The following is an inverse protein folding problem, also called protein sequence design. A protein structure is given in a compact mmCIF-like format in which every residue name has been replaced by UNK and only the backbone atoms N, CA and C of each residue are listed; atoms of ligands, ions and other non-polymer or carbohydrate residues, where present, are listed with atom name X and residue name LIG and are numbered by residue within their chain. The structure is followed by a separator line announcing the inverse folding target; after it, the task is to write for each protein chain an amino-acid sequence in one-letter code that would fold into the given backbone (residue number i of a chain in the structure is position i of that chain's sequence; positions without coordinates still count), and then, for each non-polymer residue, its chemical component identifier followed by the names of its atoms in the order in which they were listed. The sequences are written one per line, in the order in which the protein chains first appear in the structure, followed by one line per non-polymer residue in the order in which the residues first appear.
data_IF_270534097259
#
_entry.id   IF_270534097259
#
_cell.length_a   1.000
_cell.length_b   1.000
_cell.length_c   1.000
_cell.angle_alpha   90.00
_cell.angle_beta   90.00
_cell.angle_gamma   90.00
#
_symmetry.space_group_name_H-M   'P 1'
#
loop_
_entity.id
_entity.type
_entity.pdbx_description
1 polymer ?
#
# COMPACT_ATOMS: atom_id res chain seq x y z
N UNK A 1 -9.43 -13.83 -18.69
CA UNK A 1 -10.98 -13.49 -18.94
C UNK A 1 -12.20 -15.18 -19.27
N UNK A 2 -11.83 -16.16 -20.09
CA UNK A 2 -12.59 -16.60 -19.84
C UNK A 2 -12.14 -17.71 -18.48
N UNK A 3 -10.85 -18.05 -18.23
CA UNK A 3 -11.08 -18.41 -16.83
C UNK A 3 -11.80 -17.92 -16.21
N UNK A 4 -11.31 -16.39 -15.55
CA UNK A 4 -12.42 -16.16 -14.34
C UNK A 4 -13.79 -16.30 -14.67
N UNK A 5 -14.17 -16.18 -16.03
CA UNK A 5 -15.74 -16.42 -15.73
C UNK A 5 -16.13 -17.98 -15.79
N UNK A 6 -15.18 -18.76 -16.20
CA UNK A 6 -15.51 -20.24 -16.24
C UNK A 6 -15.49 -21.09 -14.65
N UNK A 7 -14.65 -20.05 -13.76
CA UNK A 7 -14.18 -20.28 -12.04
C UNK A 7 -16.03 -19.77 -11.79
N UNK A 8 -16.33 -18.85 -11.52
CA UNK A 8 -17.37 -18.25 -10.82
C UNK A 8 -17.42 -17.81 -9.58
N UNK A 9 -16.37 -18.16 -9.10
CA UNK A 9 -16.25 -17.80 -7.46
C UNK A 9 -14.81 -17.26 -7.30
N UNK A 10 -14.27 -16.49 -8.06
CA UNK A 10 -13.05 -15.61 -7.71
C UNK A 10 -12.98 -14.26 -7.65
N UNK A 11 -12.40 -13.52 -6.57
CA UNK A 11 -12.27 -11.88 -6.63
C UNK A 11 -10.56 -12.08 -6.75
N UNK A 12 -11.21 -10.61 -7.73
CA UNK A 12 -9.68 -9.99 -8.30
C UNK A 12 -9.58 -9.01 -7.76
N UNK A 13 -8.38 -9.19 -7.05
CA UNK A 13 -7.26 -7.71 -6.34
C UNK A 13 -6.34 -6.97 -7.78
N UNK A 14 -6.67 -5.52 -7.24
CA UNK A 14 -6.52 -4.83 -8.45
C UNK A 14 -5.71 -3.93 -7.60
N UNK A 15 -4.34 -3.75 -7.16
CA UNK A 15 -3.82 -2.72 -6.95
C UNK A 15 -3.67 -1.29 -7.86
N UNK A 16 -3.53 -0.05 -7.40
CA UNK A 16 -3.25 1.06 -8.06
C UNK A 16 -4.65 0.98 -9.39
N UNK A 17 -5.92 0.82 -8.95
CA UNK A 17 -6.98 0.56 -10.01
C UNK A 17 -6.62 1.17 -10.85
N UNK A 18 -7.00 3.01 -11.03
CA UNK A 18 -6.73 3.77 -11.55
C UNK A 18 -5.41 3.92 -12.86
N UNK A 19 -4.76 2.94 -12.79
CA UNK A 19 -3.72 2.47 -13.67
C UNK A 19 -4.20 1.63 -15.26
N UNK A 20 -5.29 0.74 -14.31
CA UNK A 20 -6.02 0.30 -15.73
C UNK A 20 -7.21 1.42 -16.27
N UNK A 21 -7.61 2.42 -15.21
CA UNK A 21 -8.63 2.85 -16.14
C UNK A 21 -8.08 4.52 -16.44
N UNK A 22 -6.94 4.78 -16.38
CA UNK A 22 -6.03 5.84 -16.32
C UNK A 22 -5.14 5.91 -17.33
N UNK A 23 -4.50 4.49 -18.29
CA UNK A 23 -4.02 4.76 -18.96
C UNK A 23 -4.50 5.12 -20.67
N UNK A 24 -5.65 5.62 -20.79
CA UNK A 24 -6.07 6.13 -21.87
C UNK A 24 -5.88 7.56 -22.22
N UNK A 25 -4.86 7.88 -21.87
CA UNK A 25 -4.28 9.21 -22.10
C UNK A 25 -2.77 9.12 -22.79
N UNK A 26 -1.63 7.60 -22.80
CA UNK A 26 -0.93 7.66 -23.20
C UNK A 26 -0.65 6.92 -24.42
N UNK A 27 -0.17 7.74 -25.73
CA UNK A 27 -0.40 6.79 -27.03
C UNK A 27 0.37 5.18 -26.70
N UNK A 28 -0.60 4.03 -26.89
CA UNK A 28 0.02 2.83 -27.09
C UNK A 28 -0.19 2.17 -25.52
N UNK A 29 -0.63 3.19 -24.87
CA UNK A 29 -1.15 1.49 -23.59
C UNK A 29 -3.08 1.08 -24.12
N UNK A 30 -2.81 -0.51 -23.97
CA UNK A 30 -4.32 -0.75 -23.78
C UNK A 30 -5.06 -0.28 -22.81
N UNK A 31 -6.06 0.50 -23.29
CA UNK A 31 -6.79 0.78 -22.44
C UNK A 31 -7.87 -0.26 -21.83
N UNK A 32 -7.61 -1.20 -21.07
CA UNK A 32 -7.99 -1.95 -20.08
C UNK A 32 -9.39 -2.15 -19.93
N UNK A 33 -9.79 -0.18 -19.25
CA UNK A 33 -10.92 -0.24 -18.93
C UNK A 33 -12.01 -0.23 -20.12
N UNK A 34 -11.94 -0.81 -21.49
CA UNK A 34 -13.11 -1.01 -22.74
C UNK A 34 -12.95 -2.36 -22.41
N UNK A 35 -12.01 -3.41 -21.47
CA UNK A 35 -12.71 -4.50 -21.71
C UNK A 35 -12.97 -5.16 -20.45
N UNK A 36 -12.74 -4.37 -19.40
CA UNK A 36 -13.33 -4.45 -17.76
C UNK A 36 -14.72 -3.90 -18.10
N UNK A 37 -15.20 -2.88 -18.33
CA UNK A 37 -15.96 -2.29 -18.28
C UNK A 37 -17.17 -3.09 -18.20
N UNK A 38 -17.38 -3.57 -19.55
CA UNK A 38 -18.57 -4.56 -19.93
C UNK A 38 -18.57 -5.67 -18.76
N UNK A 39 -17.77 -6.31 -18.30
CA UNK A 39 -17.84 -7.36 -17.11
C UNK A 39 -17.95 -6.93 -15.91
N UNK A 40 -17.79 -5.66 -15.75
CA UNK A 40 -18.33 -5.27 -14.35
C UNK A 40 -19.16 -4.94 -14.25
N UNK A 41 -19.92 -4.61 -15.25
CA UNK A 41 -21.56 -3.78 -15.71
C UNK A 41 -22.48 -5.10 -15.47
N UNK A 42 -21.90 -6.32 -16.32
CA UNK A 42 -22.62 -7.70 -16.26
C UNK A 42 -22.83 -8.55 -14.87
N UNK A 43 -21.46 -7.88 -13.96
CA UNK A 43 -21.46 -8.69 -12.95
C UNK A 43 -20.48 -9.92 -13.08
N UNK A 44 -20.29 -10.20 -13.91
CA UNK A 44 -19.04 -11.63 -14.48
C UNK A 44 -17.71 -11.13 -13.85
N UNK A 45 -17.62 -10.07 -13.52
CA UNK A 45 -16.06 -9.84 -12.98
C UNK A 45 -16.65 -9.32 -11.30
N UNK A 46 -15.66 -10.02 -10.38
CA UNK A 46 -15.85 -9.72 -8.95
C UNK A 46 -14.63 -9.04 -8.71
N UNK A 47 -14.12 -7.76 -8.42
CA UNK A 47 -12.74 -6.90 -8.00
C UNK A 47 -12.92 -6.37 -6.78
N UNK A 48 -11.69 -5.98 -6.38
CA UNK A 48 -11.31 -5.04 -5.30
C UNK A 48 -10.46 -4.41 -5.68
N UNK A 49 -10.41 -3.49 -5.91
CA UNK A 49 -9.80 -2.12 -6.19
C UNK A 49 -9.05 -1.43 -5.08
N UNK A 50 -7.63 -1.06 -4.83
CA UNK A 50 -6.97 -0.11 -4.28
C UNK A 50 -6.72 0.97 -4.86
N UNK A 51 -6.90 2.15 -4.41
CA UNK A 51 -6.45 3.50 -5.27
C UNK A 51 -6.18 4.69 -4.21
N UNK A 52 -5.69 5.82 -4.48
CA UNK A 52 -5.57 6.70 -3.41
C UNK A 52 -7.14 7.85 -3.94
N UNK A 53 -7.33 8.80 -2.83
CA UNK A 53 -8.04 9.54 -2.94
C UNK A 53 -8.48 10.50 -4.31
N UNK A 54 -7.47 10.53 -4.46
CA UNK A 54 -7.12 11.89 -5.67
C UNK A 54 -7.39 10.68 -7.16
N UNK A 55 -6.69 9.98 -7.11
CA UNK A 55 -6.97 8.98 -8.59
C UNK A 55 -8.56 8.25 -8.85
N UNK A 56 -9.05 8.21 -7.75
CA UNK A 56 -10.66 8.10 -7.51
C UNK A 56 -11.12 9.08 -8.27
N UNK A 57 -11.13 10.80 -7.51
CA UNK A 57 -11.69 11.16 -8.35
C UNK A 57 -11.45 11.81 -9.61
N UNK A 58 -10.25 11.24 -10.04
CA UNK A 58 -9.61 11.67 -11.25
C UNK A 58 -9.95 10.95 -12.37
N UNK A 59 -10.20 9.52 -12.10
CA UNK A 59 -10.26 8.26 -13.24
C UNK A 59 -11.88 7.89 -13.01
N UNK A 60 -11.89 7.71 -11.88
CA UNK A 60 -13.43 6.79 -11.85
C UNK A 60 -14.63 7.50 -11.39
N UNK A 61 -14.58 8.41 -10.64
CA UNK A 61 -16.08 9.54 -10.00
C UNK A 61 -16.44 10.13 -11.41
N UNK A 62 -15.45 10.46 -12.36
CA UNK A 62 -15.36 11.03 -13.34
C UNK A 62 -15.85 10.11 -14.80
N UNK A 63 -15.94 8.96 -14.36
CA UNK A 63 -16.80 7.85 -15.36
C UNK A 63 -18.04 7.13 -14.78
N UNK A 64 -18.85 7.71 -14.82
CA UNK A 64 -20.58 7.40 -15.35
C UNK A 64 -20.56 5.99 -14.95
N UNK A 65 -19.80 4.94 -16.10
CA UNK A 65 -20.71 3.53 -16.27
C UNK A 65 -19.80 2.90 -15.30
N UNK A 66 -18.32 3.44 -14.13
CA UNK A 66 -17.65 2.42 -13.14
C UNK A 66 -17.87 3.20 -12.39
N UNK A 67 -18.60 4.33 -11.65
CA UNK A 67 -18.80 5.11 -10.45
C UNK A 67 -20.20 4.07 -10.07
N UNK A 68 -20.95 3.81 -10.60
CA UNK A 68 -22.19 2.76 -10.86
C UNK A 68 -21.79 1.39 -10.13
N UNK A 69 -20.72 1.53 -10.29
CA UNK A 69 -20.10 -0.08 -10.59
C UNK A 69 -19.18 -0.24 -8.83
N UNK A 70 -18.39 0.61 -8.70
CA UNK A 70 -17.76 0.78 -7.22
C UNK A 70 -18.64 1.42 -6.21
N UNK A 71 -18.62 0.59 -5.41
CA UNK A 71 -18.83 0.91 -3.92
C UNK A 71 -17.64 1.75 -3.03
N UNK A 72 -17.40 2.85 -2.96
CA UNK A 72 -16.42 3.46 -2.16
C UNK A 72 -16.27 2.97 -0.88
N UNK A 73 -15.12 2.57 -0.51
CA UNK A 73 -14.89 2.03 1.31
C UNK A 73 -13.91 3.02 1.07
N UNK A 74 -13.88 4.16 2.62
CA UNK A 74 -12.97 4.94 2.74
C UNK A 74 -12.06 4.35 4.33
N UNK A 75 -11.00 4.34 3.47
CA UNK A 75 -9.88 3.87 4.40
C UNK A 75 -8.92 4.68 5.06
N UNK A 76 -9.13 5.32 6.18
CA UNK A 76 -8.79 6.66 7.28
C UNK A 76 -7.37 5.98 7.39
N UNK A 77 -6.22 6.40 7.62
CA UNK A 77 -4.81 6.69 8.49
C UNK A 77 -4.74 6.22 9.43
N UNK A 78 -4.24 4.57 9.82
CA UNK A 78 -4.35 4.69 11.47
C UNK A 78 -4.09 5.42 12.57
N UNK A 79 -4.74 4.97 13.73
CA UNK A 79 -4.69 6.00 14.81
C UNK A 79 -2.78 5.94 14.90
N UNK A 80 -2.71 6.68 16.32
CA UNK A 80 -0.48 6.53 16.60
C UNK A 80 -0.95 5.34 17.38
N UNK A 81 -1.87 5.02 17.89
CA UNK A 81 -1.65 3.90 18.59
C UNK A 81 -2.23 2.31 17.42
N UNK A 82 -2.86 2.28 16.69
CA UNK A 82 -3.14 1.13 15.85
C UNK A 82 -2.05 1.02 15.08
N UNK A 83 -1.08 2.18 14.91
CA UNK A 83 0.13 2.44 14.22
C UNK A 83 1.43 1.84 15.27
N UNK A 84 1.53 2.15 16.35
CA UNK A 84 2.04 1.04 17.44
C UNK A 84 1.65 -0.37 17.03
N UNK A 85 0.64 -0.86 17.42
CA UNK A 85 0.33 -1.95 17.25
C UNK A 85 0.81 -3.03 15.80
N UNK A 86 0.69 -2.01 14.77
CA UNK A 86 1.26 -2.58 13.30
C UNK A 86 2.50 -2.94 13.70
N UNK A 87 3.32 -1.69 13.67
CA UNK A 87 4.60 -1.61 14.29
C UNK A 87 4.92 -3.18 14.92
N UNK A 88 4.87 -3.30 15.91
CA UNK A 88 4.84 -4.50 17.14
C UNK A 88 4.48 -5.97 16.38
N UNK A 89 3.67 -5.98 15.45
CA UNK A 89 3.30 -6.84 14.23
C UNK A 89 4.63 -7.33 13.48
N UNK A 90 4.89 -6.41 13.30
CA UNK A 90 5.81 -6.33 12.23
C UNK A 90 7.40 -6.56 12.50
N UNK A 91 7.85 -6.44 13.83
CA UNK A 91 8.57 -6.26 14.56
C UNK A 91 10.04 -7.17 14.47
N UNK A 92 9.19 -8.66 14.73
CA UNK A 92 9.96 -10.12 14.37
C UNK A 92 10.98 -10.27 13.09
N UNK A 93 10.00 -9.87 12.06
CA UNK A 93 10.50 -9.61 10.42
C UNK A 93 11.46 -8.71 10.62
N UNK A 94 11.78 -7.36 10.89
CA UNK A 94 12.50 -6.57 10.98
C UNK A 94 13.42 -6.74 11.78
N UNK A 95 13.29 -7.35 12.71
CA UNK A 95 14.61 -8.26 13.79
C UNK A 95 15.23 -8.91 12.66
N UNK A 96 14.39 -9.69 12.29
CA UNK A 96 15.48 -10.90 11.80
C UNK A 96 15.74 -10.49 10.43
N UNK A 97 15.28 -9.51 9.42
CA UNK A 97 16.11 -8.45 8.25
C UNK A 97 17.76 -8.25 8.42
N UNK A 98 17.21 -6.96 10.07
CA UNK A 98 18.45 -6.29 10.45
C UNK A 98 19.55 -7.13 11.19
N UNK A 99 18.93 -8.53 12.27
CA UNK A 99 19.84 -8.43 13.41
C UNK A 99 20.08 -7.42 14.06
N UNK A 100 18.94 -7.05 14.72
CA UNK A 100 18.81 -6.33 15.75
C UNK A 100 17.45 -6.34 16.53
N UNK A 101 17.70 -5.81 17.50
CA UNK A 101 16.42 -6.02 18.53
C UNK A 101 16.02 -4.64 18.55
N UNK A 102 14.91 -4.44 18.48
CA UNK A 102 13.78 -3.00 18.48
C UNK A 102 13.05 -3.05 20.07
N UNK A 103 13.35 -2.25 20.76
CA UNK A 103 12.40 -1.98 22.18
C UNK A 103 11.06 -1.42 21.50
N UNK A 104 10.24 -1.83 22.78
CA UNK A 104 9.01 -0.85 22.41
C UNK A 104 8.87 0.42 22.93
N UNK A 105 9.74 1.14 23.29
CA UNK A 105 9.70 2.46 23.36
C UNK A 105 10.67 3.14 22.00
N UNK A 106 11.44 2.73 21.28
CA UNK A 106 11.94 2.46 19.99
C UNK A 106 11.05 2.69 19.13
N UNK A 107 9.75 1.65 18.92
CA UNK A 107 8.51 1.52 18.01
C UNK A 107 7.72 2.93 18.43
N UNK A 108 7.37 3.00 19.61
CA UNK A 108 6.63 4.17 19.95
C UNK A 108 6.99 5.61 19.72
N UNK A 109 8.35 5.82 19.66
CA UNK A 109 9.02 6.97 19.30
C UNK A 109 8.76 6.97 17.76
N UNK A 110 9.66 6.37 17.25
CA UNK A 110 9.20 6.05 15.60
C UNK A 110 7.57 6.71 14.62
N UNK A 111 6.43 5.83 16.19
CA UNK A 111 5.29 6.99 15.42
C UNK A 111 5.58 8.29 15.75
N UNK A 112 5.25 8.20 17.38
CA UNK A 112 5.28 9.68 17.45
C UNK A 112 5.98 10.90 16.79
N UNK A 113 7.75 10.67 16.16
CA UNK A 113 8.39 11.45 15.90
C UNK A 113 8.18 11.63 14.53
N UNK A 114 7.67 10.07 13.58
CA UNK A 114 7.36 10.47 12.48
C UNK A 114 6.26 11.15 12.07
N UNK A 115 5.09 11.22 12.88
CA UNK A 115 3.78 11.47 12.99
C UNK A 115 3.94 13.63 13.07
N UNK A 116 5.28 13.86 13.77
CA UNK A 116 5.11 14.85 14.28
C UNK A 116 6.39 15.85 12.84
N UNK A 117 6.82 15.36 12.67
CA UNK A 117 8.24 15.70 11.57
C UNK A 117 8.26 15.46 10.33
N UNK A 118 7.43 14.14 9.83
CA UNK A 118 7.06 14.32 8.49
C UNK A 118 5.69 14.33 8.22
N UNK A 119 5.38 15.62 7.87
CA UNK A 119 3.76 15.94 7.06
C UNK A 119 3.50 15.45 6.01
N UNK A 120 4.11 14.89 5.17
CA UNK A 120 4.21 14.82 3.57
C UNK A 120 3.63 12.93 3.22
N UNK A 121 3.66 12.51 4.10
CA UNK A 121 3.14 10.80 4.26
C UNK A 121 2.51 10.91 5.22
N UNK A 122 1.83 9.22 5.07
CA UNK A 122 0.79 8.75 6.29
C UNK A 122 1.56 8.13 7.01
N UNK A 123 0.79 7.38 8.15
CA UNK A 123 0.81 6.69 9.02
C UNK A 123 0.38 5.45 8.07
N UNK A 124 0.63 3.99 8.64
CA UNK A 124 2.39 3.83 9.25
C UNK A 124 3.43 3.14 8.27
N UNK A 125 2.94 3.83 7.05
CA UNK A 125 4.39 3.82 6.54
C UNK A 125 5.67 4.69 7.01
N UNK A 126 5.35 5.79 6.69
CA UNK A 126 6.47 6.53 7.75
C UNK A 126 7.26 6.14 8.93
N UNK A 127 6.82 5.39 9.78
CA UNK A 127 7.04 5.22 10.82
C UNK A 127 7.80 3.98 10.74
N UNK A 128 7.19 3.30 9.25
CA UNK A 128 8.27 1.64 9.39
C UNK A 128 9.19 1.94 8.80
N UNK A 129 9.61 2.86 7.92
CA UNK A 129 10.34 3.28 7.62
C UNK A 129 12.42 4.23 8.48
N UNK A 130 11.21 4.99 9.05
CA UNK A 130 11.79 5.10 10.90
C UNK A 130 12.86 3.97 11.45
N UNK A 131 12.05 2.71 11.36
CA UNK A 131 12.65 1.64 11.87
C UNK A 131 13.25 0.81 10.93
N UNK A 132 13.11 0.74 9.66
CA UNK A 132 14.08 0.01 9.08
C UNK A 132 15.36 1.15 8.46
N UNK A 133 15.17 1.83 8.87
CA UNK A 133 16.47 2.91 8.51
C UNK A 133 17.15 3.22 10.32
N UNK A 134 16.30 3.12 10.89
CA UNK A 134 17.03 2.80 12.48
C UNK A 134 18.17 1.29 12.49
N UNK A 135 16.95 0.36 12.21
CA UNK A 135 17.65 -1.15 12.47
C UNK A 135 19.03 -1.14 11.47
N UNK A 136 18.69 -0.12 10.05
CA UNK A 136 20.25 -0.78 9.49
C UNK A 136 21.04 -0.11 9.66
N UNK A 137 21.07 1.16 10.30
CA UNK A 137 22.26 2.21 11.10
C UNK A 137 22.65 1.17 12.39
N UNK A 138 22.04 0.52 12.62
CA UNK A 138 22.76 -0.04 14.11
C UNK A 138 23.08 -1.22 14.05
N UNK A 139 22.72 -2.13 12.82
CA UNK A 139 23.52 -3.19 12.17
C UNK A 139 24.81 -2.94 11.96
N UNK A 140 24.96 -1.35 10.91
CA UNK A 140 25.94 -1.16 9.69
C UNK A 140 27.11 -0.63 11.24
N UNK A 141 27.15 -0.33 12.44
CA UNK A 141 27.88 0.12 13.60
C UNK A 141 28.35 -0.82 13.78
N UNK A 142 27.52 -2.15 14.23
CA UNK A 142 28.11 -3.20 14.87
C UNK A 142 29.01 -4.37 13.66
N UNK A 143 29.23 -3.85 12.62
CA UNK A 143 30.65 -3.83 11.66
C UNK A 143 31.91 -3.16 11.90
N UNK A 144 32.57 -4.23 12.93
CA UNK A 144 33.63 -3.43 12.70
C UNK A 144 35.06 -3.59 11.83
N UNK A 145 35.20 -2.63 11.36
CA UNK A 145 36.23 -2.66 10.59
C UNK A 145 37.72 -3.11 11.27
N UNK A 146 38.26 -4.03 10.94
CA UNK A 146 39.41 -4.87 10.78
C UNK A 146 39.96 -3.90 11.30
N UNK A 147 41.08 -3.71 12.99
CA UNK A 147 42.22 -3.09 12.70
C UNK A 147 43.25 -3.44 11.79
N UNK A 148 43.72 -2.94 10.99
CA UNK A 148 44.85 -3.10 10.28
C UNK A 148 45.94 -3.59 11.56
N UNK A 149 46.17 -4.65 11.20
CA UNK A 149 47.72 -5.30 11.88
C UNK A 149 48.75 -4.60 10.66
#
# INVERSE_FOLDING_TARGET
MEEIRQAGNVILFIDELHTLIGAGGAEGAIDASNILKPSLARGELQCIGATTRDEYRKYIEKDAALERRFQPVQVEEPSIADAILILKGLRDRYEAHHGVAFTDAALEAAVVMSQRYIQDRFLPDKAIDLIDEAGSKVRLKSFITPTNV
#
